data_IF_287385425365
#
_entry.id   IF_287385425365
#
_cell.length_a   1.000
_cell.length_b   1.000
_cell.length_c   1.000
_cell.angle_alpha   90.00
_cell.angle_beta   90.00
_cell.angle_gamma   90.00
#
_symmetry.space_group_name_H-M   'P 1'
#
loop_
_entity.id
_entity.type
_entity.pdbx_description
1 polymer ?
#
# COMPACT_ATOMS: atom_id res chain seq x y z
N UNK A 1 -35.35 22.66 -22.92
CA UNK A 1 -33.88 22.71 -23.14
C UNK A 1 -33.70 22.19 -21.80
N UNK A 2 -33.05 20.88 -22.06
CA UNK A 2 -32.55 20.00 -20.44
C UNK A 2 -30.82 20.22 -20.50
N UNK A 3 -30.68 20.62 -20.02
CA UNK A 3 -28.65 20.70 -19.94
C UNK A 3 -27.84 19.53 -20.00
N UNK A 4 -27.43 19.39 -20.85
CA UNK A 4 -26.39 18.27 -21.42
C UNK A 4 -25.65 18.14 -19.96
N UNK A 5 -25.68 16.83 -19.29
CA UNK A 5 -24.92 16.54 -18.73
C UNK A 5 -23.63 15.92 -19.24
N UNK A 6 -22.43 16.53 -18.79
CA UNK A 6 -20.74 16.51 -19.47
C UNK A 6 -20.46 14.84 -19.46
N UNK A 7 -20.38 14.03 -20.03
CA UNK A 7 -19.57 12.88 -19.94
C UNK A 7 -18.81 12.27 -18.81
N UNK A 8 -19.01 11.58 -18.11
CA UNK A 8 -18.00 10.88 -17.24
C UNK A 8 -17.45 10.19 -18.10
N UNK A 9 -15.95 10.32 -18.60
CA UNK A 9 -15.54 9.23 -19.70
C UNK A 9 -14.97 8.51 -18.32
N UNK A 10 -15.43 7.30 -18.17
CA UNK A 10 -15.10 6.13 -17.43
C UNK A 10 -13.55 5.46 -18.21
N UNK A 11 -12.39 5.93 -18.06
CA UNK A 11 -11.42 5.41 -18.27
C UNK A 11 -10.28 5.77 -17.37
N UNK A 12 -9.21 4.46 -16.75
CA UNK A 12 -9.61 3.75 -16.29
C UNK A 12 -8.71 3.46 -14.91
N UNK A 13 -9.68 3.29 -13.70
CA UNK A 13 -9.11 2.70 -12.56
C UNK A 13 -7.88 2.55 -12.18
N UNK A 14 -7.61 1.61 -13.37
CA UNK A 14 -6.30 0.69 -14.14
C UNK A 14 -5.51 1.38 -13.99
N UNK A 15 -5.14 2.43 -14.00
CA UNK A 15 -3.60 3.00 -14.56
C UNK A 15 -3.76 3.58 -13.29
N UNK A 16 -4.20 3.69 -12.45
CA UNK A 16 -3.79 3.58 -10.64
C UNK A 16 -3.75 3.31 -10.04
N UNK A 17 -3.55 1.79 -10.32
CA UNK A 17 -3.43 0.77 -9.53
C UNK A 17 -1.78 0.30 -9.09
N UNK A 18 -0.95 1.58 -8.95
CA UNK A 18 0.59 1.19 -8.52
C UNK A 18 0.35 2.18 -7.53
N UNK A 19 -0.39 3.29 -7.33
CA UNK A 19 -0.52 4.29 -6.39
C UNK A 19 -0.86 3.78 -4.93
N UNK A 20 0.01 3.63 -3.79
CA UNK A 20 0.28 3.09 -2.84
C UNK A 20 0.68 3.69 -1.65
N UNK A 21 0.67 3.05 -0.13
CA UNK A 21 1.21 3.91 0.86
C UNK A 21 2.74 3.04 0.97
N UNK A 22 3.84 4.06 0.77
CA UNK A 22 5.04 3.94 1.30
C UNK A 22 5.62 2.74 2.05
N UNK A 23 4.63 2.74 3.35
CA UNK A 23 4.58 2.34 4.42
C UNK A 23 4.37 0.98 4.31
N UNK A 24 2.53 1.12 4.10
CA UNK A 24 1.82 -0.49 4.52
C UNK A 24 1.28 -0.81 3.95
N UNK A 25 1.96 -0.33 2.11
CA UNK A 25 1.44 -0.58 0.78
C UNK A 25 -0.01 -1.16 0.63
N UNK A 26 -1.07 -0.49 1.36
CA UNK A 26 -2.41 0.03 0.83
C UNK A 26 -2.34 1.03 -0.32
N UNK A 27 -3.43 0.47 -0.98
CA UNK A 27 -3.55 1.25 -2.55
C UNK A 27 -4.65 2.02 -2.38
N UNK A 28 -4.34 2.97 -3.02
CA UNK A 28 -5.16 4.38 -3.53
C UNK A 28 -6.62 4.24 -4.44
N UNK A 29 -6.45 2.93 -4.88
CA UNK A 29 -7.60 2.97 -5.66
C UNK A 29 -8.69 1.95 -4.76
N UNK A 30 -8.44 1.72 -3.88
CA UNK A 30 -9.42 0.90 -2.55
C UNK A 30 -10.41 2.35 -2.19
N UNK A 31 -10.30 3.72 -2.38
CA UNK A 31 -10.66 4.74 -1.54
C UNK A 31 -10.91 4.54 -0.70
N UNK A 32 -10.29 3.58 0.67
CA UNK A 32 -10.70 3.57 1.98
C UNK A 32 -10.20 4.87 3.04
N UNK A 33 -8.72 5.20 1.94
CA UNK A 33 -8.19 6.12 2.95
C UNK A 33 -7.45 7.50 2.44
N UNK A 34 -7.23 8.68 3.02
CA UNK A 34 -6.63 9.69 2.29
C UNK A 34 -5.39 9.29 2.22
N UNK A 35 -5.19 9.74 1.11
CA UNK A 35 -3.44 9.83 0.71
C UNK A 35 -2.88 11.08 0.73
N UNK A 36 -1.71 11.40 1.15
CA UNK A 36 -1.20 12.47 0.79
C UNK A 36 0.50 12.53 0.13
N UNK A 37 1.11 13.01 -0.54
CA UNK A 37 2.54 13.52 -1.30
C UNK A 37 2.71 14.15 -0.39
N UNK A 38 4.19 13.67 0.29
CA UNK A 38 4.75 14.95 0.97
C UNK A 38 6.31 15.03 -0.13
N UNK A 39 6.88 16.24 0.47
CA UNK A 39 7.80 17.20 -0.41
C UNK A 39 9.05 16.51 -0.75
N UNK A 40 9.18 15.24 0.14
CA UNK A 40 10.48 14.60 -0.33
C UNK A 40 9.86 13.41 -1.35
N UNK A 41 8.86 13.54 -1.99
CA UNK A 41 8.33 13.05 -2.81
C UNK A 41 7.79 11.19 -2.43
N UNK A 42 7.12 10.96 -1.17
CA UNK A 42 6.90 9.62 -0.65
C UNK A 42 5.56 9.94 -0.46
N UNK A 43 4.41 8.82 -0.74
CA UNK A 43 3.07 8.87 -0.72
C UNK A 43 3.02 7.69 0.71
N UNK A 44 1.69 8.67 1.64
CA UNK A 44 1.52 8.07 2.60
C UNK A 44 -0.46 7.78 2.59
N UNK A 45 -0.66 7.15 3.23
CA UNK A 45 -2.15 7.17 3.79
C UNK A 45 -2.66 8.00 5.26
N UNK A 46 -3.43 8.16 5.61
CA UNK A 46 -3.96 9.12 6.60
C UNK A 46 -3.23 7.75 8.07
N UNK A 47 -3.18 6.65 7.90
CA UNK A 47 -2.99 5.91 9.25
C UNK A 47 -1.61 5.59 9.28
N UNK A 48 -0.54 5.84 7.95
CA UNK A 48 0.47 5.57 8.36
C UNK A 48 1.45 6.91 8.39
N UNK A 49 0.58 8.22 7.89
CA UNK A 49 1.51 9.92 8.12
C UNK A 49 1.13 10.32 9.86
N UNK A 50 2.71 10.11 10.18
CA UNK A 50 2.77 10.67 11.51
C UNK A 50 2.65 12.40 10.67
N UNK A 51 1.66 13.44 11.69
CA UNK A 51 1.54 14.62 11.68
C UNK A 51 1.66 15.56 12.90
N UNK A 52 2.97 16.46 12.59
CA UNK A 52 2.92 17.45 13.85
C UNK A 52 2.72 18.49 13.31
N UNK A 53 2.00 19.12 14.51
CA UNK A 53 0.97 20.20 14.09
C UNK A 53 2.06 21.28 14.13
N UNK A 54 1.92 22.42 13.84
CA UNK A 54 2.74 23.42 13.18
C UNK A 54 2.39 24.01 14.96
N UNK A 55 2.99 25.64 15.07
CA UNK A 55 3.00 26.39 16.75
C UNK A 55 1.93 27.05 16.42
N UNK A 56 1.10 27.36 15.05
CA UNK A 56 -0.25 27.92 15.58
C UNK A 56 -1.12 27.00 14.42
N UNK A 57 -2.46 27.29 14.72
CA UNK A 57 -3.68 26.34 13.81
C UNK A 57 -3.24 27.12 12.60
N UNK A 58 -2.84 28.38 11.97
CA UNK A 58 -3.08 28.52 10.78
C UNK A 58 -1.33 28.00 9.55
N UNK A 59 -0.50 27.39 10.90
CA UNK A 59 0.49 26.43 10.26
C UNK A 59 0.16 25.66 9.01
N UNK A 60 0.83 25.30 8.14
CA UNK A 60 0.75 24.16 7.22
C UNK A 60 1.29 23.02 7.61
N UNK A 61 0.73 21.44 7.70
CA UNK A 61 0.59 20.64 8.81
C UNK A 61 1.75 20.47 7.88
N UNK A 62 2.70 19.87 9.20
CA UNK A 62 4.10 19.02 8.93
C UNK A 62 3.99 17.31 9.78
N UNK A 63 4.55 16.63 8.09
CA UNK A 63 4.29 15.67 7.88
C UNK A 63 6.21 14.73 8.18
N UNK A 64 6.38 13.60 9.18
CA UNK A 64 7.37 12.84 9.48
C UNK A 64 7.56 12.10 8.70
N UNK A 65 7.99 11.51 7.31
CA UNK A 65 8.44 10.86 6.20
C UNK A 65 9.02 9.55 7.32
N UNK A 66 8.46 8.24 7.01
CA UNK A 66 8.82 7.43 7.73
C UNK A 66 10.63 6.91 6.88
N UNK A 67 10.16 6.56 5.48
CA UNK A 67 11.34 6.41 4.42
C UNK A 67 12.70 6.92 4.53
N UNK A 68 12.66 8.25 4.47
CA UNK A 68 13.75 9.41 4.37
C UNK A 68 13.82 10.18 5.51
N UNK A 69 13.37 10.25 6.69
CA UNK A 69 13.21 10.22 8.37
C UNK A 69 13.36 11.96 8.23
N UNK A 70 12.58 12.72 7.37
CA UNK A 70 12.50 14.45 7.24
C UNK A 70 11.22 14.74 7.42
N UNK A 71 10.67 15.68 8.42
CA UNK A 71 10.24 16.80 8.26
C UNK A 71 9.87 17.35 7.41
N UNK A 72 8.45 16.85 6.77
CA UNK A 72 8.24 18.02 5.11
C UNK A 72 6.70 18.61 5.50
N UNK A 73 6.43 19.36 4.92
CA UNK A 73 5.39 19.76 4.08
C UNK A 73 4.79 18.72 3.27
N UNK A 74 3.67 18.82 3.35
CA UNK A 74 2.70 17.37 2.25
C UNK A 74 1.17 18.09 1.67
N UNK A 75 1.10 17.15 0.73
CA UNK A 75 -0.82 17.64 0.34
C UNK A 75 -1.35 16.59 -0.45
N UNK A 76 -2.44 16.60 0.52
CA UNK A 76 -3.79 15.26 -0.43
C UNK A 76 -3.92 15.13 -1.69
N UNK A 77 -3.41 13.59 -1.59
CA UNK A 77 -3.50 13.47 -3.02
C UNK A 77 -5.45 13.56 -3.58
N UNK A 78 -5.74 14.72 -4.41
CA UNK A 78 -6.73 14.69 -5.28
C UNK A 78 -7.08 15.40 -6.37
N UNK A 79 -7.98 15.52 -6.99
CA UNK A 79 -8.07 15.82 -8.31
C UNK A 79 -7.86 17.47 -8.27
N UNK A 80 -7.76 18.27 -7.23
CA UNK A 80 -7.63 19.85 -6.96
C UNK A 80 -5.99 19.73 -7.11
N UNK A 81 -5.44 18.96 -6.87
CA UNK A 81 -3.88 19.20 -7.16
C UNK A 81 -3.03 19.82 -8.02
N UNK A 82 -2.44 20.79 -7.99
CA UNK A 82 -1.43 21.76 -8.92
C UNK A 82 -0.96 20.47 -9.96
N UNK A 83 -0.93 21.09 -11.34
CA UNK A 83 -0.58 19.97 -12.54
C UNK A 83 1.10 19.20 -12.70
N UNK A 84 1.47 20.53 -12.47
CA UNK A 84 3.08 19.37 -11.71
C UNK A 84 3.00 18.19 -11.12
N UNK A 85 2.63 18.35 -9.93
CA UNK A 85 2.14 17.22 -9.48
C UNK A 85 1.35 15.72 -9.83
N UNK A 86 0.35 16.16 -10.63
CA UNK A 86 -0.45 15.69 -10.90
C UNK A 86 0.02 14.68 -12.05
N UNK A 87 1.33 15.24 -12.51
CA UNK A 87 2.09 14.61 -13.69
C UNK A 87 2.85 13.80 -13.10
N UNK A 88 3.36 13.51 -11.96
CA UNK A 88 3.88 12.60 -11.16
C UNK A 88 2.89 11.31 -11.31
N UNK A 89 1.78 11.17 -11.52
CA UNK A 89 0.78 10.16 -11.64
C UNK A 89 0.22 9.71 -12.76
N UNK A 90 1.15 10.38 -14.23
CA UNK A 90 0.26 10.04 -15.28
C UNK A 90 0.51 9.08 -15.90
N UNK A 91 -0.17 8.13 -16.74
CA UNK A 91 -0.66 6.69 -17.24
C UNK A 91 0.76 6.33 -17.88
N UNK A 92 1.15 7.23 -18.70
CA UNK A 92 2.06 7.35 -19.29
C UNK A 92 3.19 8.61 -19.33
N UNK A 93 4.27 8.25 -18.33
CA UNK A 93 4.97 8.93 -18.14
C UNK A 93 6.17 9.87 -19.02
N UNK A 94 6.47 8.39 -19.77
CA UNK A 94 7.54 8.85 -21.62
C UNK A 94 6.82 9.43 -22.05
N UNK A 95 5.41 10.05 -22.72
CA UNK A 95 5.20 11.09 -23.32
C UNK A 95 5.34 12.33 -22.51
N UNK A 96 5.60 12.23 -21.12
CA UNK A 96 5.47 13.76 -20.90
C UNK A 96 6.74 14.44 -21.31
N UNK A 97 8.08 13.53 -21.56
CA UNK A 97 9.56 13.67 -21.75
C UNK A 97 10.17 14.48 -20.28
N UNK A 98 9.68 14.02 -18.62
CA UNK A 98 10.12 14.47 -17.47
C UNK A 98 10.99 13.28 -16.84
N UNK A 99 12.59 12.99 -16.92
CA UNK A 99 13.04 12.30 -16.47
C UNK A 99 12.52 12.01 -14.52
N UNK A 100 12.56 13.39 -14.31
CA UNK A 100 12.03 12.86 -12.76
C UNK A 100 10.65 12.41 -12.32
N UNK A 101 9.75 12.85 -13.58
CA UNK A 101 8.14 11.70 -13.43
C UNK A 101 9.05 10.32 -13.53
N UNK A 102 9.29 10.15 -14.49
CA UNK A 102 9.93 8.16 -14.73
C UNK A 102 10.51 7.23 -13.67
N UNK A 103 11.70 8.58 -13.36
CA UNK A 103 12.17 8.21 -12.12
C UNK A 103 11.37 8.17 -11.23
N UNK A 104 10.56 8.64 -10.62
CA UNK A 104 9.50 8.90 -9.33
C UNK A 104 8.70 7.38 -9.45
N UNK A 105 7.99 7.24 -11.01
CA UNK A 105 6.77 6.38 -10.58
C UNK A 105 7.88 4.82 -11.11
N UNK A 106 9.31 4.90 -11.33
CA UNK A 106 9.72 3.67 -11.72
C UNK A 106 10.35 2.84 -10.24
N UNK A 107 10.82 3.95 -9.14
CA UNK A 107 11.06 3.89 -8.03
C UNK A 107 9.58 2.88 -6.77
N UNK A 108 8.79 3.90 -6.97
CA UNK A 108 7.59 3.06 -6.75
C UNK A 108 7.15 2.23 -7.13
N UNK A 109 7.24 1.87 -8.05
CA UNK A 109 6.69 0.48 -8.87
C UNK A 109 7.64 -0.73 -8.42
N UNK A 110 9.03 -0.32 -8.10
CA UNK A 110 10.13 -1.33 -7.74
C UNK A 110 9.68 -1.45 -6.24
N UNK A 111 9.01 -0.48 -5.09
CA UNK A 111 8.93 -0.10 -3.94
C UNK A 111 7.81 -1.34 -3.92
N UNK A 112 6.39 -1.31 -4.96
CA UNK A 112 5.72 -2.51 -4.51
C UNK A 112 5.67 -3.45 -5.09
N UNK A 113 6.56 -3.78 -5.90
CA UNK A 113 6.93 -5.31 -6.60
C UNK A 113 7.87 -5.70 -5.28
N UNK A 114 8.58 -5.13 -4.32
CA UNK A 114 9.20 -5.74 -3.80
C UNK A 114 8.59 -6.09 -2.55
N UNK A 115 7.52 -5.78 -2.24
CA UNK A 115 6.32 -5.07 -1.45
C UNK A 115 5.19 -6.97 -1.98
N UNK A 116 4.77 -6.78 -2.64
CA UNK A 116 4.22 -8.25 -3.90
C UNK A 116 5.28 -9.46 -3.68
N UNK A 117 6.35 -9.45 -4.05
CA UNK A 117 7.23 -10.46 -3.90
C UNK A 117 7.15 -11.74 -2.05
N UNK A 118 7.48 -10.07 -1.20
CA UNK A 118 7.08 -10.68 -0.19
C UNK A 118 6.14 -11.40 0.67
N UNK A 119 5.21 -11.05 -0.10
CA UNK A 119 3.60 -11.57 0.30
C UNK A 119 3.39 -12.74 -0.20
N UNK A 120 3.83 -12.61 -1.05
CA UNK A 120 3.90 -14.16 -2.39
C UNK A 120 4.59 -15.14 -1.05
N UNK A 121 5.87 -15.09 -0.84
CA UNK A 121 6.69 -15.50 0.21
C UNK A 121 5.94 -15.84 1.28
N UNK A 122 5.51 -14.95 1.60
CA UNK A 122 4.82 -15.16 3.08
C UNK A 122 3.26 -16.08 3.00
N UNK A 123 2.89 -16.20 1.55
CA UNK A 123 1.52 -16.89 1.24
C UNK A 123 2.05 -18.33 1.30
N UNK A 124 2.96 -18.46 -0.12
CA UNK A 124 4.05 -19.80 -0.03
C UNK A 124 4.34 -20.61 0.99
N UNK A 125 4.75 -19.87 2.31
CA UNK A 125 5.06 -20.93 3.53
C UNK A 125 3.64 -21.23 4.08
N UNK A 126 2.71 -20.16 4.41
CA UNK A 126 1.40 -20.37 4.97
C UNK A 126 1.21 -21.70 4.37
N UNK A 127 0.92 -22.09 2.83
CA UNK A 127 0.12 -23.24 1.80
C UNK A 127 1.09 -24.48 2.59
N UNK A 128 2.51 -24.16 2.50
CA UNK A 128 3.45 -25.49 3.14
C UNK A 128 2.77 -25.76 4.27
N UNK A 129 3.15 -24.68 5.19
CA UNK A 129 2.48 -24.92 6.68
C UNK A 129 1.06 -26.30 6.60
N UNK A 130 -0.08 -25.49 5.98
CA UNK A 130 -1.35 -26.48 5.95
C UNK A 130 -1.06 -27.38 5.32
N UNK A 131 -0.37 -27.54 3.91
CA UNK A 131 -0.15 -28.77 3.51
C UNK A 131 0.88 -29.92 4.75
N UNK A 132 1.44 -29.51 5.02
CA UNK A 132 2.15 -30.40 6.47
C UNK A 132 0.68 -31.08 7.16
N UNK A 133 0.60 -32.00 7.67
CA UNK A 133 -0.38 -32.99 8.01
C UNK A 133 0.40 -32.87 9.72
N UNK A 134 -0.86 -32.37 10.53
CA UNK A 134 -0.41 -32.15 12.19
C UNK A 134 0.71 -33.30 12.55
N UNK A 135 1.12 -33.08 13.31
CA UNK A 135 2.38 -33.92 13.97
C UNK A 135 1.51 -35.15 14.57
N UNK A 136 0.58 -35.18 15.18
CA UNK A 136 -0.85 -36.25 15.20
C UNK A 136 -0.96 -37.64 14.49
N UNK A 137 -0.80 -37.12 13.56
CA UNK A 137 -0.72 -37.97 12.14
C UNK A 137 0.14 -38.79 12.07
N UNK A 138 1.27 -38.76 12.29
CA UNK A 138 2.90 -39.14 11.78
C UNK A 138 2.43 -40.26 13.31
N UNK A 139 1.89 -40.60 14.06
CA UNK A 139 2.13 -41.74 15.31
C UNK A 139 0.60 -42.37 15.56
N UNK A 140 0.35 -42.82 14.34
CA UNK A 140 -0.81 -44.26 14.66
C UNK A 140 0.14 -45.43 15.36
N UNK A 141 0.68 -45.16 16.42
CA UNK A 141 1.40 -46.02 17.40
C UNK A 141 1.05 -45.34 18.61
N UNK A 142 0.66 -44.28 18.50
CA UNK A 142 0.84 -43.97 20.38
C UNK A 142 -0.37 -44.24 20.34
N UNK A 143 -1.40 -44.20 19.58
CA UNK A 143 -3.15 -44.58 20.07
C UNK A 143 -3.41 -45.89 20.63
N UNK A 144 -2.37 -46.91 20.84
CA UNK A 144 -2.36 -48.23 21.82
C UNK A 144 -1.70 -47.68 23.22
N UNK A 145 -0.99 -46.41 23.66
CA UNK A 145 -1.01 -45.99 24.63
C UNK A 145 -1.86 -45.74 25.64
N UNK A 146 -2.52 -44.20 25.28
CA UNK A 146 -3.54 -43.79 25.87
C UNK A 146 -4.86 -44.53 26.28
N UNK A 147 -5.09 -45.33 25.45
CA UNK A 147 -6.29 -46.15 26.01
C UNK A 147 -6.14 -47.48 27.26
N UNK A 148 -4.67 -47.71 27.46
CA UNK A 148 -4.55 -48.47 28.43
C UNK A 148 -4.39 -47.80 30.23
N UNK A 149 -4.38 -46.72 29.70
CA UNK A 149 -4.74 -46.21 31.26
C UNK A 149 -5.73 -45.98 31.90
N UNK A 150 -7.11 -45.97 31.07
CA UNK A 150 -8.23 -45.77 31.49
C UNK A 150 -9.15 -47.42 32.13
N UNK A 151 -8.39 -48.21 31.99
CA UNK A 151 -8.84 -49.63 32.12
C UNK A 151 -8.05 -50.38 33.33
N UNK A 152 -7.31 -49.17 34.30
CA UNK A 152 -7.10 -50.14 35.65
C UNK A 152 -7.06 -48.53 36.98
N UNK A 153 -8.59 -48.34 37.12
CA UNK A 153 -9.20 -47.72 38.15
C UNK A 153 -10.25 -48.30 38.28
#
# INVERSE_FOLDING_TARGET
>A
MPRSQAGQTVEPEACKLWIHCNSCCALFCDKKHTFFLLACHHVFCERCVKVSAGRTPSDAPIFECSTCRRSVRGRQLTNSMPNHFKQLFHPEPFTIGNDFVETFQRGNHRHFDKYKERKELEMDKLFKDIELPSPCARNASWRRRCCAWSARS
#
